data_IF_913095078114
#
_entry.id   IF_913095078114
#
_cell.length_a   1.000
_cell.length_b   1.000
_cell.length_c   1.000
_cell.angle_alpha   90.00
_cell.angle_beta   90.00
_cell.angle_gamma   90.00
#
_symmetry.space_group_name_H-M   'P 1'
#
loop_
_entity.id
_entity.type
_entity.pdbx_description
1 polymer ?
#
# COMPACT_ATOMS: atom_id res chain seq x y z
N UNK A 1 -8.09 42.94 7.41
CA UNK A 1 -7.19 41.64 7.20
C UNK A 1 -8.50 40.26 8.30
N UNK A 2 -8.91 40.82 9.34
CA UNK A 2 -9.92 40.16 10.17
C UNK A 2 -10.60 39.03 9.73
N UNK A 3 -11.74 40.06 8.49
CA UNK A 3 -12.96 39.24 7.90
C UNK A 3 -12.35 38.87 7.34
N UNK A 4 -11.00 38.70 6.05
CA UNK A 4 -10.69 37.61 5.01
C UNK A 4 -10.08 36.67 5.27
N UNK A 5 -9.55 36.49 6.97
CA UNK A 5 -9.17 35.42 7.77
C UNK A 5 -10.26 34.44 8.50
N UNK A 6 -11.25 35.55 8.68
CA UNK A 6 -12.50 34.00 9.12
C UNK A 6 -13.14 33.60 7.81
N UNK A 7 -13.67 34.48 6.91
CA UNK A 7 -13.72 33.78 5.53
C UNK A 7 -13.28 32.39 4.84
N UNK A 8 -11.47 32.81 5.21
CA UNK A 8 -10.93 31.56 4.79
C UNK A 8 -10.77 30.57 5.69
N UNK A 9 -10.91 30.42 7.05
CA UNK A 9 -11.32 29.44 8.07
C UNK A 9 -12.60 28.74 8.02
N UNK A 10 -13.92 29.66 7.87
CA UNK A 10 -15.35 28.89 7.67
C UNK A 10 -15.30 28.02 6.33
N UNK A 11 -14.94 28.84 5.31
CA UNK A 11 -15.04 28.61 4.20
C UNK A 11 -14.10 26.71 4.04
N UNK A 12 -13.06 26.58 4.39
CA UNK A 12 -12.02 25.63 4.92
C UNK A 12 -12.91 24.67 5.67
N UNK A 13 -13.52 25.27 7.00
CA UNK A 13 -14.53 24.14 7.42
C UNK A 13 -15.50 23.54 6.91
N UNK A 14 -16.42 24.93 5.92
CA UNK A 14 -17.31 24.22 5.41
C UNK A 14 -17.12 23.53 4.27
N UNK A 15 -16.07 23.48 3.79
CA UNK A 15 -15.52 22.51 2.28
C UNK A 15 -15.46 21.14 2.68
N UNK A 16 -14.69 20.89 3.90
CA UNK A 16 -14.53 19.39 4.59
C UNK A 16 -15.69 19.10 5.14
N UNK A 17 -16.59 19.84 6.03
CA UNK A 17 -17.60 19.51 6.11
C UNK A 17 -18.79 18.69 5.26
N UNK A 18 -18.56 19.36 3.79
CA UNK A 18 -19.34 19.21 2.74
C UNK A 18 -18.26 18.21 2.11
N UNK A 19 -16.97 17.70 1.76
CA UNK A 19 -16.50 16.63 1.92
C UNK A 19 -16.86 15.16 2.01
N UNK A 20 -16.87 15.58 3.87
CA UNK A 20 -16.74 14.48 4.83
C UNK A 20 -18.60 14.10 4.47
N UNK A 21 -19.46 14.76 4.14
CA UNK A 21 -21.31 14.75 3.80
C UNK A 21 -20.93 14.04 2.58
N UNK A 22 -20.33 14.57 1.35
CA UNK A 22 -20.53 13.36 0.20
C UNK A 22 -19.43 12.49 -0.06
N UNK A 23 -18.36 12.36 0.26
CA UNK A 23 -17.78 11.66 0.81
C UNK A 23 -17.97 9.74 1.44
N UNK A 24 -18.86 10.30 2.21
CA UNK A 24 -19.70 8.80 3.09
C UNK A 24 -19.96 7.93 2.39
N UNK A 25 -20.69 8.14 0.89
CA UNK A 25 -21.28 7.79 -0.21
C UNK A 25 -19.86 7.61 -1.53
N UNK A 26 -19.04 7.72 -1.00
CA UNK A 26 -17.67 7.50 -2.33
C UNK A 26 -17.87 6.30 -2.76
N UNK A 27 -18.19 5.74 -3.93
CA UNK A 27 -18.24 4.43 -4.86
C UNK A 27 -16.44 4.51 -4.95
N UNK A 28 -16.12 5.10 -5.09
CA UNK A 28 -14.20 5.03 -5.07
C UNK A 28 -13.45 4.42 -3.93
N UNK A 29 -14.45 4.89 -2.89
CA UNK A 29 -13.70 4.62 -1.54
C UNK A 29 -13.10 3.08 -1.68
N UNK A 30 -11.57 2.80 -1.12
CA UNK A 30 -11.29 1.44 -1.23
C UNK A 30 -12.10 0.20 -0.60
N UNK A 31 -12.58 -0.59 -0.83
CA UNK A 31 -13.29 -1.39 -0.60
C UNK A 31 -12.55 -2.35 1.42
N UNK A 32 -13.50 -2.70 2.05
CA UNK A 32 -12.57 -2.78 3.18
C UNK A 32 -11.86 -4.30 2.82
N UNK A 33 -10.43 -4.30 3.33
CA UNK A 33 -10.13 -5.55 2.83
C UNK A 33 -10.06 -6.55 4.24
N UNK A 34 -10.86 -7.74 3.23
CA UNK A 34 -11.23 -9.16 4.46
C UNK A 34 -9.74 -10.24 3.73
N UNK A 35 -9.63 -11.06 5.04
CA UNK A 35 -8.88 -12.59 4.49
C UNK A 35 -9.81 -13.58 4.90
N UNK A 36 -9.80 -14.28 4.11
CA UNK A 36 -10.41 -16.21 4.56
C UNK A 36 -9.29 -16.86 3.96
N UNK A 37 -9.71 -18.36 4.62
CA UNK A 37 -8.88 -19.52 4.63
C UNK A 37 -10.17 -20.63 3.53
N UNK A 38 -9.61 -20.46 2.32
CA UNK A 38 -10.20 -21.47 1.78
C UNK A 38 -10.33 -22.71 1.45
N UNK A 39 -11.22 -23.92 1.70
CA UNK A 39 -10.63 -25.12 1.09
C UNK A 39 -11.34 -25.31 0.23
N UNK A 40 -9.96 -25.86 -0.96
CA UNK A 40 -10.03 -26.49 -2.15
C UNK A 40 -10.90 -27.96 -2.73
N UNK A 41 -11.97 -27.28 -3.00
CA UNK A 41 -12.51 -28.57 -3.78
C UNK A 41 -12.36 -29.00 -5.08
N UNK A 42 -12.01 -28.08 -5.93
CA UNK A 42 -11.75 -28.36 -7.29
C UNK A 42 -10.76 -29.66 -7.47
N UNK A 43 -11.11 -30.30 -8.76
CA UNK A 43 -10.31 -31.90 -9.07
C UNK A 43 -9.57 -31.55 -10.36
N UNK A 44 -9.64 -29.87 -11.04
CA UNK A 44 -9.02 -29.68 -12.29
C UNK A 44 -7.34 -29.20 -11.61
N UNK A 45 -6.92 -29.16 -10.66
CA UNK A 45 -5.76 -28.68 -9.90
C UNK A 45 -5.30 -27.65 -10.54
N UNK A 46 -6.03 -26.10 -10.40
CA UNK A 46 -5.79 -24.80 -10.77
C UNK A 46 -4.44 -24.42 -10.56
N UNK A 47 -4.03 -23.39 -10.96
CA UNK A 47 -2.26 -22.89 -10.68
C UNK A 47 -2.80 -21.60 -9.67
N UNK A 48 -2.46 -21.55 -9.12
CA UNK A 48 -2.23 -20.32 -8.04
C UNK A 48 -2.63 -18.99 -9.30
N UNK A 49 -1.10 -18.75 -10.00
CA UNK A 49 -1.67 -17.62 -10.99
C UNK A 49 -2.54 -17.71 -11.64
N UNK A 50 -3.29 -19.10 -12.10
CA UNK A 50 -4.53 -18.76 -12.79
C UNK A 50 -5.81 -18.29 -12.40
N UNK A 51 -5.93 -18.65 -11.19
CA UNK A 51 -7.26 -17.90 -9.93
C UNK A 51 -6.22 -16.58 -9.81
N UNK A 52 -5.68 -16.69 -9.50
CA UNK A 52 -4.60 -14.63 -9.50
C UNK A 52 -5.52 -13.75 -10.38
N UNK A 53 -4.71 -14.13 -11.48
CA UNK A 53 -5.28 -13.72 -13.03
C UNK A 53 -7.18 -13.72 -13.25
N UNK A 54 -7.32 -14.45 -13.10
CA UNK A 54 -9.03 -14.25 -12.65
C UNK A 54 -9.81 -13.63 -12.19
N UNK A 55 -9.43 -13.69 -10.73
CA UNK A 55 -9.48 -12.33 -9.53
C UNK A 55 -8.78 -10.75 -9.87
N UNK A 56 -8.71 -10.97 -11.22
CA UNK A 56 -7.98 -9.35 -11.71
C UNK A 56 -6.61 -8.66 -10.92
N UNK A 57 -6.06 -9.71 -10.37
CA UNK A 57 -5.39 -9.41 -9.63
C UNK A 57 -4.90 -8.50 -8.62
N UNK A 58 -6.13 -8.16 -7.68
CA UNK A 58 -6.27 -7.55 -7.24
C UNK A 58 -6.59 -8.26 -5.32
N UNK A 59 -5.70 -9.50 -5.23
CA UNK A 59 -5.98 -10.61 -4.05
C UNK A 59 -4.65 -10.36 -3.98
N UNK A 60 -4.27 -11.54 -2.55
CA UNK A 60 -2.90 -11.82 -2.27
C UNK A 60 -3.16 -13.33 -1.55
N UNK A 61 -2.50 -13.80 -2.23
CA UNK A 61 -1.97 -15.38 -1.44
C UNK A 61 -1.18 -15.91 -0.56
N UNK A 62 -1.25 -15.65 0.43
CA UNK A 62 -0.29 -15.70 1.52
C UNK A 62 -0.03 -16.56 2.57
N UNK A 63 -0.69 -17.75 2.50
CA UNK A 63 -0.54 -18.87 3.22
C UNK A 63 -1.26 -19.88 2.40
N UNK A 64 -0.18 -21.21 2.02
CA UNK A 64 -1.06 -22.61 1.76
C UNK A 64 -0.31 -23.87 2.81
N UNK A 65 -1.44 -24.94 2.96
CA UNK A 65 -1.24 -26.00 3.52
C UNK A 65 -1.72 -26.72 2.64
N UNK A 66 -1.03 -28.23 2.80
CA UNK A 66 -1.31 -29.15 1.43
C UNK A 66 -2.05 -30.41 2.83
N UNK A 67 -3.23 -30.44 2.04
CA UNK A 67 -4.07 -30.74 2.47
C UNK A 67 -4.46 -30.49 4.36
N UNK A 68 -4.86 -31.45 5.11
CA UNK A 68 -5.33 -30.84 6.62
C UNK A 68 -3.96 -31.01 7.76
N UNK A 69 -2.96 -31.75 7.61
CA UNK A 69 -2.05 -31.58 8.34
C UNK A 69 -0.20 -30.97 8.05
N UNK A 70 -0.46 -30.99 6.43
CA UNK A 70 0.76 -30.02 6.07
C UNK A 70 1.20 -29.36 6.40
N UNK A 71 3.06 -28.25 6.36
CA UNK A 71 3.08 -27.64 6.89
C UNK A 71 2.58 -26.74 6.18
N UNK A 72 2.58 -25.35 6.51
CA UNK A 72 2.02 -23.81 5.88
C UNK A 72 3.56 -23.38 5.52
N UNK A 73 2.93 -23.32 4.30
CA UNK A 73 3.78 -22.47 3.23
C UNK A 73 3.63 -21.03 2.89
N UNK A 74 4.31 -20.45 1.83
CA UNK A 74 3.88 -19.23 0.99
C UNK A 74 3.60 -20.17 -0.41
N UNK A 75 2.37 -19.58 -0.47
CA UNK A 75 2.14 -20.09 -2.09
C UNK A 75 2.61 -18.97 -3.28
N UNK A 76 3.21 -19.92 -4.51
CA UNK A 76 3.94 -19.53 -5.51
C UNK A 76 2.58 -19.36 -6.92
N UNK A 77 2.73 -18.70 -7.60
CA UNK A 77 2.03 -18.32 -8.92
C UNK A 77 1.87 -19.78 -9.78
N UNK A 78 3.18 -20.32 -9.31
CA UNK A 78 3.20 -22.26 -10.30
C UNK A 78 2.62 -22.86 -9.37
N UNK A 79 2.67 -22.97 -8.66
CA UNK A 79 1.52 -23.78 -7.18
C UNK A 79 0.53 -24.25 -7.95
N UNK A 80 0.05 -25.77 -7.63
CA UNK A 80 -1.11 -26.03 -7.88
C UNK A 80 -1.66 -25.80 -6.67
N UNK A 81 -3.06 -25.76 -6.70
CA UNK A 81 -4.41 -26.24 -5.75
C UNK A 81 -4.84 -27.70 -5.80
N UNK A 82 -4.64 -28.75 -4.94
CA UNK A 82 -5.15 -29.81 -5.00
C UNK A 82 -6.26 -30.16 -3.70
N UNK A 83 -7.17 -30.61 -4.32
CA UNK A 83 -8.47 -30.88 -3.63
C UNK A 83 -8.07 -31.43 -1.66
N UNK A 84 -8.72 -30.69 -1.02
CA UNK A 84 -8.32 -30.53 0.62
C UNK A 84 -7.42 -29.53 0.79
N UNK A 85 -6.59 -29.13 -0.17
CA UNK A 85 -5.96 -27.83 0.37
C UNK A 85 -6.06 -26.67 0.89
N UNK A 86 -5.74 -26.54 1.82
CA UNK A 86 -6.38 -24.79 2.58
C UNK A 86 -5.55 -23.93 2.21
N UNK A 87 -6.08 -22.91 1.41
CA UNK A 87 -5.26 -21.27 0.95
C UNK A 87 -5.96 -20.53 1.52
N UNK A 88 -5.04 -19.03 2.29
CA UNK A 88 -5.98 -17.87 2.47
C UNK A 88 -5.38 -16.85 1.39
N UNK A 89 -6.84 -16.19 1.22
CA UNK A 89 -6.20 -15.13 0.21
C UNK A 89 -6.89 -13.91 0.70
N UNK A 90 -6.45 -12.98 0.60
CA UNK A 90 -6.33 -11.36 1.53
C UNK A 90 -7.09 -10.26 -0.12
N UNK A 91 -8.15 -9.82 0.33
CA UNK A 91 -8.28 -9.01 -0.39
C UNK A 91 -9.22 -7.86 -0.83
N UNK A 92 -10.24 -7.42 -1.54
CA UNK A 92 -11.94 -6.78 -1.42
C UNK A 92 -12.70 -8.11 -1.00
N UNK A 93 -13.23 -7.42 0.47
CA UNK A 93 -14.22 -8.70 0.52
C UNK A 93 -15.29 -9.50 -0.96
N UNK A 94 -15.45 -8.79 -1.48
CA UNK A 94 -15.90 -9.19 -3.00
C UNK A 94 -15.19 -10.47 -3.57
N UNK A 95 -14.04 -10.03 -3.79
CA UNK A 95 -13.02 -10.85 -4.38
C UNK A 95 -13.11 -12.05 -3.44
N UNK A 96 -12.50 -11.72 -2.24
CA UNK A 96 -12.78 -12.92 -1.51
C UNK A 96 -13.46 -14.02 -1.63
N UNK A 97 -14.93 -13.14 -1.61
CA UNK A 97 -16.61 -14.56 -1.79
C UNK A 97 -16.30 -14.84 -3.08
N UNK A 98 -16.07 -14.13 -3.98
CA UNK A 98 -15.41 -15.00 -5.58
C UNK A 98 -14.67 -16.07 -5.46
N UNK A 99 -13.21 -15.71 -4.62
CA UNK A 99 -12.38 -16.88 -4.77
C UNK A 99 -12.86 -18.23 -4.52
N UNK A 100 -13.46 -18.25 -3.28
CA UNK A 100 -14.34 -18.71 -2.19
C UNK A 100 -15.04 -19.70 -2.96
N UNK A 101 -16.39 -19.13 -3.64
CA UNK A 101 -17.24 -19.66 -4.72
C UNK A 101 -16.23 -20.79 -6.11
N UNK A 102 -14.97 -20.17 -6.38
CA UNK A 102 -13.88 -20.42 -7.47
C UNK A 102 -13.54 -21.44 -7.31
N UNK A 103 -12.92 -21.79 -5.97
CA UNK A 103 -12.14 -22.89 -5.45
C UNK A 103 -12.81 -23.80 -4.37
N UNK A 104 -13.74 -23.66 -3.86
CA UNK A 104 -14.92 -24.60 -3.15
C UNK A 104 -15.62 -23.91 -1.95
N UNK A 105 -15.10 -23.76 -0.75
CA UNK A 105 -15.91 -23.19 0.57
C UNK A 105 -14.82 -22.50 1.82
N UNK A 106 -15.19 -21.82 2.13
CA UNK A 106 -14.84 -21.09 3.33
C UNK A 106 -14.79 -22.24 4.47
N UNK A 107 -13.12 -21.99 4.77
CA UNK A 107 -12.61 -23.34 5.82
C UNK A 107 -13.29 -22.71 7.28
N UNK A 108 -13.25 -23.34 8.25
CA UNK A 108 -13.79 -22.97 9.64
C UNK A 108 -12.29 -23.13 10.12
N UNK A 109 -11.13 -23.39 9.24
CA UNK A 109 -10.29 -23.51 10.14
C UNK A 109 -8.88 -22.40 9.61
N UNK A 110 -8.86 -21.21 10.39
CA UNK A 110 -7.76 -20.30 10.03
C UNK A 110 -6.18 -20.47 10.23
N UNK A 111 -6.10 -20.28 9.07
CA UNK A 111 -4.36 -20.83 8.97
C UNK A 111 -3.99 -19.83 9.53
N UNK A 112 -4.16 -18.31 9.87
CA UNK A 112 -3.93 -17.22 10.22
C UNK A 112 -2.84 -17.85 11.80
N UNK A 113 -3.80 -18.32 12.83
CA UNK A 113 -3.59 -18.83 14.09
C UNK A 113 -2.05 -19.29 13.85
N UNK A 114 -2.18 -20.19 13.40
CA UNK A 114 -0.66 -20.88 13.44
C UNK A 114 0.71 -20.14 12.73
N UNK A 115 1.40 -20.49 13.70
CA UNK A 115 2.56 -19.24 13.36
C UNK A 115 3.63 -20.30 13.11
N UNK A 116 3.77 -21.84 13.59
CA UNK A 116 5.19 -22.06 13.76
C UNK A 116 5.99 -22.22 12.62
N UNK A 117 5.87 -22.17 11.45
CA UNK A 117 6.18 -22.16 9.84
C UNK A 117 6.45 -20.69 9.70
N UNK A 118 5.02 -20.28 9.02
CA UNK A 118 4.82 -19.15 8.77
C UNK A 118 4.28 -18.05 10.00
N UNK A 119 4.79 -16.73 10.25
CA UNK A 119 4.70 -15.53 10.95
C UNK A 119 4.33 -14.72 10.22
N UNK A 120 3.19 -13.36 10.68
CA UNK A 120 3.04 -12.45 10.23
C UNK A 120 3.38 -11.15 11.05
N UNK A 121 4.09 -9.86 10.38
CA UNK A 121 4.44 -8.55 11.20
C UNK A 121 4.11 -7.55 10.42
N UNK A 122 3.54 -6.68 11.19
CA UNK A 122 3.17 -5.46 10.86
C UNK A 122 4.70 -4.68 11.13
N UNK A 123 4.63 -3.98 9.99
CA UNK A 123 6.53 -3.47 10.09
C UNK A 123 6.12 -1.86 9.49
N UNK A 124 6.39 -0.88 10.10
CA UNK A 124 6.85 0.43 9.37
C UNK A 124 7.82 0.34 8.55
N UNK A 125 7.37 1.21 7.02
CA UNK A 125 8.43 1.80 6.22
C UNK A 125 9.07 2.75 6.71
N UNK A 126 10.37 2.56 7.45
CA UNK A 126 11.56 3.82 7.91
C UNK A 126 12.56 3.77 6.86
N UNK A 127 12.59 2.83 6.10
CA UNK A 127 14.04 2.42 5.38
C UNK A 127 13.68 3.48 4.09
N UNK A 128 15.03 4.42 3.92
CA UNK A 128 14.97 5.35 2.64
C UNK A 128 15.02 4.46 1.19
N UNK A 129 15.52 2.98 1.72
CA UNK A 129 16.16 2.44 0.38
C UNK A 129 15.10 0.97 0.01
N UNK A 130 13.95 1.47 0.51
CA UNK A 130 12.73 0.68 0.54
C UNK A 130 11.42 1.42 0.15
N UNK A 131 11.53 3.05 0.21
CA UNK A 131 10.68 4.03 -0.31
C UNK A 131 10.76 4.23 -1.79
N UNK A 132 9.37 4.05 -2.29
CA UNK A 132 9.63 4.74 -3.52
C UNK A 132 10.04 3.90 -4.29
N UNK A 133 9.91 2.53 -3.29
CA UNK A 133 10.08 1.30 -4.64
C UNK A 133 8.08 0.57 -4.97
N UNK A 134 8.77 -0.22 -5.98
CA UNK A 134 6.88 -0.80 -6.44
C UNK A 134 7.16 -2.30 -4.99
N UNK A 135 6.27 -2.70 -4.97
CA UNK A 135 6.15 -4.25 -3.92
C UNK A 135 7.37 -5.47 -4.59
N UNK A 136 6.74 -5.97 -6.25
CA UNK A 136 7.92 -6.32 -7.02
C UNK A 136 9.35 -6.17 -7.06
N UNK A 137 9.48 -4.94 -7.13
CA UNK A 137 11.11 -4.49 -7.30
C UNK A 137 11.98 -4.73 -5.91
N UNK A 138 10.82 -5.18 -5.27
CA UNK A 138 12.04 -4.94 -3.58
C UNK A 138 12.59 -6.99 -3.88
N UNK A 139 12.17 -7.48 -4.21
CA UNK A 139 12.36 -9.07 -4.29
C UNK A 139 11.68 -9.83 -2.89
N UNK A 140 10.96 -9.45 -2.19
CA UNK A 140 11.09 -10.21 -1.43
C UNK A 140 10.76 -11.64 -1.17
N UNK A 141 10.25 -12.30 -2.27
CA UNK A 141 10.24 -13.41 -2.57
C UNK A 141 11.26 -14.51 -2.70
N UNK A 142 11.99 -13.91 -3.17
CA UNK A 142 13.63 -14.57 -3.97
C UNK A 142 14.70 -14.09 -2.34
N UNK A 143 14.31 -13.13 -1.67
CA UNK A 143 15.36 -12.75 -0.53
C UNK A 143 14.76 -13.13 0.64
N UNK A 144 14.24 -13.24 1.10
CA UNK A 144 13.49 -13.86 2.61
C UNK A 144 12.05 -14.62 2.50
N UNK A 145 11.86 -15.34 1.43
CA UNK A 145 10.88 -16.16 1.24
C UNK A 145 9.33 -15.42 1.69
N UNK A 146 8.87 -14.36 1.63
CA UNK A 146 8.28 -13.71 2.11
C UNK A 146 7.09 -12.76 1.42
N UNK A 147 5.90 -12.41 1.63
CA UNK A 147 4.86 -11.71 0.79
C UNK A 147 4.62 -10.58 1.65
N UNK A 148 4.46 -9.43 1.08
CA UNK A 148 3.30 -8.18 1.41
C UNK A 148 2.08 -8.79 1.10
N UNK A 149 0.91 -8.93 2.31
CA UNK A 149 -0.71 -9.26 1.87
C UNK A 149 -1.56 -8.00 1.74
N UNK A 150 -0.53 -6.90 2.62
CA UNK A 150 -1.47 -5.32 2.60
C UNK A 150 -0.41 -4.46 3.42
N UNK A 151 -1.09 -3.33 2.66
CA UNK A 151 0.08 -2.09 2.69
C UNK A 151 -0.99 -1.54 3.45
N UNK A 152 -0.73 -0.59 4.49
CA UNK A 152 -1.81 0.53 4.75
C UNK A 152 -0.84 1.86 4.65
N UNK A 153 -2.08 2.88 4.38
CA UNK A 153 -1.04 3.90 4.05
C UNK A 153 -2.01 5.20 4.90
N UNK A 154 -2.02 5.93 6.03
CA UNK A 154 -2.22 6.61 6.83
C UNK A 154 -4.11 5.49 7.30
N UNK A 155 -4.98 5.75 6.87
CA UNK A 155 -6.44 4.90 7.38
C UNK A 155 -7.00 3.88 5.97
N UNK A 156 -6.33 4.20 5.05
CA UNK A 156 -6.42 3.08 3.49
C UNK A 156 -5.80 1.84 4.09
N UNK A 157 -6.48 0.85 3.50
CA UNK A 157 -5.96 -0.71 3.54
C UNK A 157 -6.02 -0.66 1.89
N UNK A 158 -4.75 -1.18 1.83
CA UNK A 158 -4.50 -1.55 -0.18
C UNK A 158 -4.72 -3.06 0.09
N UNK A 159 -4.55 -3.80 -0.95
CA UNK A 159 -3.73 -4.91 -0.93
C UNK A 159 -2.26 -4.57 -1.90
N UNK A 160 -1.86 -5.25 -1.68
CA UNK A 160 -0.03 -5.33 -1.86
C UNK A 160 0.14 -5.69 -3.43
N UNK A 161 0.11 -5.10 -3.97
CA UNK A 161 -0.35 -5.21 -5.94
C UNK A 161 1.32 -5.05 -6.41
N UNK A 162 1.72 -5.99 -7.57
CA UNK A 162 3.27 -6.12 -7.75
C UNK A 162 3.61 -4.57 -7.82
N UNK A 163 3.02 -3.53 -9.02
CA UNK A 163 2.86 -2.43 -9.17
C UNK A 163 3.07 -1.16 -7.94
N UNK A 164 2.20 -1.61 -6.81
CA UNK A 164 1.82 -0.16 -5.61
C UNK A 164 3.29 -0.12 -5.13
N UNK A 165 3.41 0.94 -5.06
CA UNK A 165 4.74 2.42 -5.20
C UNK A 165 4.32 2.37 -3.28
N UNK A 166 5.69 1.78 -2.44
CA UNK A 166 5.76 1.89 -1.18
C UNK A 166 6.28 2.96 -0.67
N UNK A 167 5.81 3.79 -0.01
CA UNK A 167 5.95 5.37 0.58
C UNK A 167 6.26 5.10 2.35
N UNK A 168 7.41 5.85 2.60
CA UNK A 168 8.10 6.18 4.07
C UNK A 168 6.51 6.31 4.90
N UNK A 169 6.56 5.50 6.25
CA UNK A 169 5.27 5.87 7.11
C UNK A 169 4.25 4.33 6.46
N UNK A 170 4.29 4.12 5.24
CA UNK A 170 3.23 2.95 5.52
C UNK A 170 3.60 1.78 6.12
N UNK A 171 2.53 1.25 6.69
CA UNK A 171 2.39 -0.15 7.54
C UNK A 171 2.30 -1.22 6.65
N UNK A 172 3.38 -2.07 6.43
CA UNK A 172 3.23 -3.47 5.77
C UNK A 172 2.92 -4.70 6.85
N UNK A 173 2.02 -5.39 6.03
CA UNK A 173 1.74 -6.76 6.56
C UNK A 173 2.45 -7.84 5.94
N UNK A 174 3.72 -8.24 6.68
CA UNK A 174 4.88 -9.06 5.79
C UNK A 174 3.97 -10.23 6.48
N UNK A 175 4.11 -11.44 5.80
CA UNK A 175 4.10 -12.85 5.68
C UNK A 175 5.51 -13.55 5.58
N UNK A 176 6.62 -14.35 6.15
CA UNK A 176 7.33 -14.65 6.34
C UNK A 176 7.59 -16.17 7.12
N UNK A 177 8.62 -16.64 6.70
CA UNK A 177 9.34 -17.74 7.98
C UNK A 177 9.93 -16.86 8.76
N UNK A 178 9.57 -17.31 10.50
CA UNK A 178 9.91 -17.01 11.44
C UNK A 178 11.29 -16.77 11.44
N UNK A 179 12.03 -17.18 11.27
CA UNK A 179 13.39 -17.16 11.08
C UNK A 179 13.91 -15.96 10.43
N UNK A 180 13.35 -15.87 9.15
CA UNK A 180 13.69 -14.69 8.20
C UNK A 180 12.73 -12.91 9.11
N UNK A 181 12.50 -13.24 9.95
CA UNK A 181 11.30 -11.90 10.56
C UNK A 181 12.72 -10.97 10.91
N UNK A 182 13.60 -11.45 11.58
CA UNK A 182 14.45 -10.16 12.19
C UNK A 182 14.91 -9.38 10.60
N UNK A 183 15.59 -10.26 9.96
CA UNK A 183 16.16 -9.65 8.89
C UNK A 183 15.07 -8.73 8.03
N UNK A 184 13.91 -9.24 8.18
CA UNK A 184 12.67 -8.39 7.22
C UNK A 184 12.24 -7.25 7.83
N UNK A 185 12.78 -7.09 9.20
CA UNK A 185 12.46 -6.24 9.63
C UNK A 185 13.43 -4.90 9.67
N UNK A 186 14.97 -5.65 9.88
CA UNK A 186 16.13 -4.62 9.63
C UNK A 186 15.51 -4.14 8.30
N UNK A 187 15.18 -5.04 7.17
CA UNK A 187 14.74 -4.47 6.08
C UNK A 187 14.37 -2.59 5.35
N UNK A 188 13.13 -3.18 6.27
CA UNK A 188 12.09 -2.14 6.09
C UNK A 188 12.73 -1.27 7.38
N UNK A 189 13.43 -1.45 8.11
CA UNK A 189 13.57 -0.16 8.87
C UNK A 189 12.72 -0.29 10.43
N UNK A 190 11.39 -0.69 10.59
CA UNK A 190 10.42 -0.60 11.58
C UNK A 190 10.53 -0.07 12.41
N UNK A 191 11.40 1.65 12.49
CA UNK A 191 11.31 2.38 13.12
C UNK A 191 10.16 4.09 13.28
N UNK A 192 9.39 4.13 13.99
CA UNK A 192 8.67 5.21 14.03
C UNK A 192 9.94 6.80 14.22
N UNK A 193 10.96 6.35 14.55
CA UNK A 193 12.30 7.49 14.88
C UNK A 193 12.37 7.97 13.50
N UNK A 194 12.56 6.82 12.28
CA UNK A 194 13.06 7.33 11.13
C UNK A 194 11.81 8.34 10.55
N UNK A 195 10.69 8.11 11.01
CA UNK A 195 9.46 9.27 10.09
C UNK A 195 9.54 10.28 10.59
N UNK A 196 9.95 11.01 11.57
CA UNK A 196 10.59 11.84 11.96
C UNK A 196 11.91 13.32 11.27
N UNK A 197 12.29 11.78 10.78
CA UNK A 197 13.58 12.68 10.25
C UNK A 197 13.37 12.93 8.63
N UNK A 198 13.09 14.53 8.79
CA UNK A 198 12.60 15.22 7.02
C UNK A 198 13.96 14.59 6.78
N UNK A 199 13.98 14.77 5.16
CA UNK A 199 15.33 14.83 4.07
C UNK A 199 15.44 16.34 4.16
N UNK A 200 16.56 16.74 4.47
CA UNK A 200 17.15 18.41 4.35
C UNK A 200 17.02 18.86 3.21
N UNK A 201 17.68 17.95 2.01
CA UNK A 201 18.11 17.83 0.68
C UNK A 201 16.90 17.96 -0.32
N UNK A 202 16.06 16.85 -0.01
CA UNK A 202 14.40 17.20 -0.75
C UNK A 202 13.93 18.27 -0.12
N UNK A 203 13.33 18.95 1.01
CA UNK A 203 13.07 19.76 1.52
C UNK A 203 13.67 21.41 0.67
N UNK A 204 15.24 21.53 1.33
CA UNK A 204 15.47 22.42 0.30
C UNK A 204 15.05 22.42 -1.29
N UNK A 205 14.99 21.46 -1.53
CA UNK A 205 15.42 21.47 -3.40
C UNK A 205 13.25 21.66 -3.16
N UNK A 206 12.86 21.05 -2.79
CA UNK A 206 11.79 21.17 -2.89
C UNK A 206 10.89 22.75 -2.74
N UNK A 207 11.71 23.32 -1.28
CA UNK A 207 11.22 24.80 -1.15
C UNK A 207 12.17 25.57 -2.19
N UNK A 208 13.06 25.54 -2.62
CA UNK A 208 13.48 26.48 -3.99
C UNK A 208 13.14 26.14 -5.20
N UNK A 209 12.64 24.66 -5.48
CA UNK A 209 11.91 24.96 -7.01
C UNK A 209 10.49 25.59 -6.51
N UNK A 210 9.94 25.31 -5.75
CA UNK A 210 8.49 25.95 -5.51
C UNK A 210 8.50 27.30 -5.47
N UNK A 211 9.50 28.09 -4.41
CA UNK A 211 9.76 29.52 -5.21
C UNK A 211 10.16 29.83 -6.33
N UNK A 212 11.04 29.34 -6.91
CA UNK A 212 11.09 29.71 -8.76
C UNK A 212 9.93 29.95 -9.08
N UNK A 213 9.27 28.39 -9.31
CA UNK A 213 8.10 28.07 -10.10
C UNK A 213 6.91 29.14 -9.51
N UNK A 214 6.89 29.25 -8.14
CA UNK A 214 6.00 30.48 -7.46
C UNK A 214 6.28 31.94 -8.09
N UNK A 215 7.36 32.32 -8.19
CA UNK A 215 7.91 33.83 -8.84
C UNK A 215 7.54 33.83 -9.87
N UNK A 216 7.42 32.53 -10.99
CA UNK A 216 7.41 32.83 -12.84
C UNK A 216 6.49 34.14 -12.99
N UNK A 217 6.88 34.49 -13.94
CA UNK A 217 5.64 35.70 -14.32
C UNK A 217 5.14 35.05 -15.21
N UNK A 218 3.85 35.34 -14.99
CA UNK A 218 2.55 34.80 -16.14
C UNK A 218 2.16 35.75 -17.28
N UNK A 219 2.20 35.80 -18.34
CA UNK A 219 1.44 37.09 -18.76
C UNK A 219 0.33 36.67 -19.37
N UNK A 220 -0.68 37.52 -18.31
CA UNK A 220 -2.25 37.44 -18.60
C UNK A 220 -2.43 38.06 -19.93
N UNK A 221 -3.87 37.75 -20.26
CA UNK A 221 -4.53 37.88 -21.95
C UNK A 221 -4.32 39.62 -22.03
N UNK A 222 -4.42 40.10 -20.72
CA UNK A 222 -4.79 41.84 -20.60
C UNK A 222 -3.18 42.49 -20.37
N UNK A 223 -2.52 41.66 -20.57
CA UNK A 223 -0.66 42.24 -20.58
C UNK A 223 0.01 42.71 -19.42
N UNK A 224 -1.29 41.86 -18.40
CA UNK A 224 -0.35 42.48 -16.77
C UNK A 224 0.39 40.63 -16.68
N UNK A 225 1.41 41.23 -15.72
CA UNK A 225 2.05 40.11 -15.14
C UNK A 225 1.36 39.47 -14.20
N UNK A 226 1.02 38.25 -13.92
CA UNK A 226 0.60 37.82 -12.81
C UNK A 226 1.62 36.13 -12.13
N UNK A 227 1.83 36.13 -11.07
CA UNK A 227 2.86 35.10 -10.20
C UNK A 227 1.86 34.30 -9.58
N UNK A 228 2.05 33.39 -9.10
CA UNK A 228 0.97 32.43 -8.32
C UNK A 228 1.41 32.66 -7.06
N UNK A 229 2.43 33.19 -6.73
CA UNK A 229 3.25 33.46 -5.38
C UNK A 229 4.03 32.13 -4.65
N UNK A 230 5.14 32.20 -4.10
CA UNK A 230 6.20 31.39 -3.81
C UNK A 230 5.36 30.55 -2.65
N UNK A 231 4.43 30.63 -1.79
CA UNK A 231 3.16 29.97 -1.04
C UNK A 231 2.71 28.73 -1.75
N UNK A 232 1.93 29.55 -3.26
CA UNK A 232 1.39 28.19 -4.03
C UNK A 232 2.34 27.22 -4.82
N UNK A 233 3.32 28.08 -4.86
CA UNK A 233 4.78 27.60 -5.65
C UNK A 233 5.19 26.21 -4.43
N UNK A 234 5.60 26.15 -3.81
CA UNK A 234 6.14 25.61 -2.54
C UNK A 234 4.87 24.22 -2.72
N UNK A 235 3.89 24.90 -2.27
CA UNK A 235 2.80 23.61 -2.25
C UNK A 235 2.57 22.61 -3.66
N UNK A 236 2.46 23.32 -4.66
CA UNK A 236 2.93 22.55 -5.98
C UNK A 236 3.48 21.27 -6.31
N UNK A 237 5.24 21.95 -5.36
CA UNK A 237 6.16 21.22 -5.69
C UNK A 237 5.79 19.92 -4.70
N UNK A 238 5.56 20.30 -3.49
CA UNK A 238 5.41 19.63 -2.54
C UNK A 238 4.64 18.53 -2.76
N UNK A 239 3.04 18.71 -3.17
CA UNK A 239 2.22 17.97 -3.97
C UNK A 239 2.81 16.66 -4.63
N UNK A 240 3.30 17.47 -5.45
CA UNK A 240 4.36 16.65 -6.93
C UNK A 240 5.40 15.42 -6.15
N UNK A 241 6.42 15.74 -5.52
CA UNK A 241 6.96 15.50 -4.69
C UNK A 241 6.57 14.40 -3.85
N UNK A 242 5.31 14.65 -2.68
CA UNK A 242 5.07 13.74 -2.14
C UNK A 242 3.98 12.47 -3.09
N UNK A 243 3.74 12.48 -4.46
CA UNK A 243 3.20 11.86 -5.15
C UNK A 243 4.34 10.87 -5.71
N UNK A 244 5.21 11.65 -6.33
CA UNK A 244 6.61 10.87 -6.84
C UNK A 244 7.19 9.97 -5.99
N UNK A 245 7.38 10.52 -4.52
CA UNK A 245 7.54 9.35 -3.53
C UNK A 245 9.37 9.33 -3.35
N UNK A 246 9.64 9.41 -4.72
CA UNK A 246 11.53 9.22 -4.88
C UNK A 246 11.62 9.78 -6.41
N UNK A 247 13.03 10.49 -5.84
CA UNK A 247 13.71 11.23 -7.28
C UNK A 247 15.17 10.72 -7.34
N UNK A 248 15.79 9.80 -8.41
CA UNK A 248 16.83 8.92 -8.07
C UNK A 248 16.84 8.68 -6.77
N UNK A 249 18.53 8.79 -6.20
CA UNK A 249 18.45 8.02 -4.57
C UNK A 249 17.82 8.82 -3.38
N UNK A 250 17.21 9.97 -4.03
CA UNK A 250 16.59 10.90 -2.86
C UNK A 250 14.93 10.26 -2.62
N UNK A 251 14.74 10.16 -1.58
CA UNK A 251 12.91 9.73 -1.07
C UNK A 251 12.91 11.24 -1.02
N UNK A 252 11.86 11.98 -1.66
CA UNK A 252 10.77 13.07 -1.54
C UNK A 252 9.39 12.89 -0.97
N UNK A 253 9.07 11.49 -0.46
CA UNK A 253 8.15 11.94 0.31
C UNK A 253 8.29 12.82 2.03
N UNK A 254 7.94 14.18 1.61
CA UNK A 254 7.73 15.10 3.14
C UNK A 254 6.84 14.96 4.23
#
# INVERSE_FOLDING_TARGET
>A
YSIAYLFGVIGMLAASMAALHYGRNDKDAPSPLSNRTIRVERDDHPFVGDIYEKLGEKVSFSRLRRGETGPITRPQMSDTLDPGDLVTVVGPRELVARAATELGHASSHSLMQDRTYLDFRRMTISNPKVSGRTVASLGLAKQFSATISRVRRGDVDMVAEPGLVLQEGDRVRVVAPTSKMAEITKFFGDSSRGLTDLNPIALGIGMALGIAIGELPILTPDGQYFSIGSAAGTLIVGLVFGRIGRIGPIATAL
#
